data_IF_608074060410
#
_entry.id   IF_608074060410
#
_cell.length_a   1.000
_cell.length_b   1.000
_cell.length_c   1.000
_cell.angle_alpha   90.00
_cell.angle_beta   90.00
_cell.angle_gamma   90.00
#
_symmetry.space_group_name_H-M   'P 1'
#
loop_
_entity.id
_entity.type
_entity.pdbx_description
1 polymer ?
#
# COMPACT_ATOMS: atom_id res chain seq x y z
N UNK A 1 15.39 -17.19 22.78
CA UNK A 1 15.26 -15.92 21.82
C UNK A 1 15.47 -16.12 19.95
N UNK A 2 14.31 -16.70 19.41
CA UNK A 2 14.40 -17.42 17.90
C UNK A 2 12.85 -16.61 17.26
N UNK A 3 12.08 -16.22 18.03
CA UNK A 3 10.62 -16.08 17.55
C UNK A 3 10.90 -14.38 16.48
N UNK A 4 11.08 -13.73 17.03
CA UNK A 4 11.55 -12.55 16.10
C UNK A 4 11.91 -12.73 14.79
N UNK A 5 12.20 -13.57 14.25
CA UNK A 5 12.93 -13.64 13.13
C UNK A 5 12.09 -14.50 11.67
N UNK A 6 11.29 -14.89 12.42
CA UNK A 6 10.19 -15.81 11.52
C UNK A 6 9.02 -14.74 11.29
N UNK A 7 8.76 -14.04 11.80
CA UNK A 7 7.46 -13.15 11.59
C UNK A 7 7.88 -11.79 10.60
N UNK A 8 8.73 -11.32 10.59
CA UNK A 8 9.08 -10.13 9.69
C UNK A 8 9.22 -10.71 8.13
N UNK A 9 8.99 -12.05 8.05
CA UNK A 9 9.52 -12.52 6.42
C UNK A 9 7.93 -12.70 5.56
N UNK A 10 6.97 -12.22 6.13
CA UNK A 10 5.34 -12.28 5.41
C UNK A 10 5.13 -10.51 5.62
N UNK A 11 5.45 -9.74 5.79
CA UNK A 11 5.16 -8.09 5.67
C UNK A 11 6.29 -6.94 5.30
N UNK A 12 7.60 -7.69 5.28
CA UNK A 12 8.69 -6.67 5.43
C UNK A 12 9.27 -7.16 3.94
N UNK A 13 10.66 -6.32 3.78
CA UNK A 13 11.26 -6.26 2.19
C UNK A 13 12.06 -7.86 2.02
N UNK A 14 12.00 -8.10 1.17
CA UNK A 14 12.03 -9.43 1.34
C UNK A 14 13.32 -9.46 0.41
N UNK A 15 14.41 -10.23 0.61
CA UNK A 15 15.81 -10.30 0.27
C UNK A 15 16.20 -11.32 -1.01
N UNK A 16 15.17 -11.71 -1.69
CA UNK A 16 15.03 -12.15 -3.16
C UNK A 16 13.68 -12.81 -3.31
N UNK A 17 13.98 -12.95 -4.51
CA UNK A 17 12.68 -13.59 -5.40
C UNK A 17 11.78 -14.90 -4.85
N UNK A 18 12.72 -15.60 -4.28
CA UNK A 18 11.87 -16.84 -3.53
C UNK A 18 11.40 -16.51 -1.98
N UNK A 19 12.24 -15.93 -1.47
CA UNK A 19 11.66 -14.93 0.31
C UNK A 19 10.33 -14.70 -0.29
N UNK A 20 9.97 -14.08 -1.52
CA UNK A 20 8.70 -13.15 -1.82
C UNK A 20 7.92 -14.86 -2.20
N UNK A 21 8.29 -15.92 -2.51
CA UNK A 21 7.54 -16.81 -3.25
C UNK A 21 6.98 -17.53 -1.60
N UNK A 22 7.58 -17.82 -0.88
CA UNK A 22 7.37 -18.00 0.29
C UNK A 22 6.31 -17.55 0.97
N UNK A 23 6.52 -15.96 0.89
CA UNK A 23 5.67 -15.61 1.78
C UNK A 23 4.00 -14.99 1.34
N UNK A 24 4.34 -15.12 -0.41
CA UNK A 24 3.22 -15.33 -0.63
C UNK A 24 1.83 -16.75 -0.30
N UNK A 25 2.62 -17.79 -0.46
CA UNK A 25 2.14 -18.77 -0.44
C UNK A 25 1.52 -19.06 1.24
N UNK A 26 1.77 -18.57 2.07
CA UNK A 26 1.97 -18.36 3.77
C UNK A 26 0.97 -18.08 4.01
N UNK A 27 0.95 -16.35 2.97
CA UNK A 27 -0.32 -15.47 2.90
C UNK A 27 -1.71 -16.43 2.43
N UNK A 28 -1.66 -16.90 1.16
CA UNK A 28 -2.62 -17.91 0.88
C UNK A 28 -3.26 -18.48 1.63
N UNK A 29 -2.24 -19.32 2.91
CA UNK A 29 -2.51 -20.43 3.82
C UNK A 29 -3.39 -19.64 4.94
N UNK A 30 -2.92 -18.47 4.93
CA UNK A 30 -3.91 -17.64 6.12
C UNK A 30 -4.92 -16.93 5.95
N UNK A 31 -5.12 -16.44 4.20
CA UNK A 31 -6.34 -16.18 4.26
C UNK A 31 -7.55 -17.18 3.38
N UNK A 32 -6.63 -18.16 3.21
CA UNK A 32 -7.98 -19.54 2.88
C UNK A 32 -8.32 -19.69 0.89
N UNK A 33 -8.58 -20.39 0.33
CA UNK A 33 -8.97 -20.14 -0.73
C UNK A 33 -10.45 -19.79 -1.05
N UNK A 34 -11.17 -19.21 0.28
CA UNK A 34 -12.41 -18.82 -0.27
C UNK A 34 -12.54 -17.19 0.46
N UNK A 35 -11.25 -16.57 0.74
CA UNK A 35 -10.77 -15.58 1.26
C UNK A 35 -10.21 -14.48 0.15
N UNK A 36 -10.68 -13.69 -0.60
CA UNK A 36 -10.31 -12.71 -1.28
C UNK A 36 -9.24 -12.56 -1.92
N UNK A 37 -8.86 -11.52 -2.33
CA UNK A 37 -7.63 -11.42 -3.52
C UNK A 37 -6.37 -10.42 -2.71
N UNK A 38 -4.88 -10.79 -2.90
CA UNK A 38 -4.23 -9.98 -2.55
C UNK A 38 -3.25 -9.40 -3.66
N UNK A 39 -2.69 -8.31 -3.39
CA UNK A 39 -1.26 -7.30 -3.95
C UNK A 39 -0.31 -7.90 -3.60
N UNK A 40 1.09 -7.54 -4.56
CA UNK A 40 2.47 -7.40 -4.01
C UNK A 40 2.50 -5.85 -4.37
N UNK A 41 3.37 -5.26 -3.38
CA UNK A 41 4.32 -4.11 -3.54
C UNK A 41 5.72 -3.92 -3.92
N UNK A 42 5.97 -3.70 -4.94
CA UNK A 42 7.74 -3.31 -5.66
C UNK A 42 7.86 -1.53 -5.94
N UNK A 43 8.63 -1.90 -4.92
CA UNK A 43 9.15 -0.56 -4.72
C UNK A 43 11.01 -0.22 -5.31
N UNK A 44 10.62 0.48 -6.24
CA UNK A 44 11.78 0.64 -7.19
C UNK A 44 12.91 2.07 -6.57
N UNK A 45 13.64 1.46 -5.40
CA UNK A 45 14.41 2.95 -4.87
C UNK A 45 15.67 2.89 -5.43
N UNK A 46 16.27 4.11 -5.55
CA UNK A 46 17.45 4.57 -6.01
C UNK A 46 18.38 3.15 -5.24
N UNK A 47 19.29 2.54 -5.95
CA UNK A 47 19.92 1.86 -5.22
C UNK A 47 21.32 1.84 -6.35
N UNK A 48 22.91 1.12 -5.48
CA UNK A 48 24.41 1.13 -6.49
C UNK A 48 23.47 -0.35 -6.68
N UNK A 49 23.36 -1.20 -6.63
CA UNK A 49 23.05 -2.39 -6.77
C UNK A 49 21.29 -3.07 -6.70
N UNK A 50 20.74 -2.65 -8.33
CA UNK A 50 19.57 -2.92 -7.99
C UNK A 50 18.96 -4.48 -7.99
N UNK A 51 17.96 -4.62 -7.11
CA UNK A 51 17.16 -5.87 -6.82
C UNK A 51 16.78 -6.71 -8.45
N UNK A 52 16.39 -7.70 -8.52
CA UNK A 52 16.24 -8.56 -9.45
C UNK A 52 14.55 -7.80 -9.55
N UNK A 53 14.40 -6.88 -9.84
CA UNK A 53 12.74 -6.48 -9.71
C UNK A 53 12.16 -7.27 -10.61
N UNK A 54 12.45 -8.09 -11.60
CA UNK A 54 11.50 -9.11 -12.93
C UNK A 54 11.54 -10.50 -12.13
N UNK A 55 12.56 -10.87 -11.09
CA UNK A 55 12.51 -11.99 -10.61
C UNK A 55 11.54 -12.28 -9.81
N UNK A 56 11.62 -10.78 -8.82
CA UNK A 56 10.11 -10.39 -7.86
C UNK A 56 9.05 -10.78 -8.45
N UNK A 57 8.75 -9.70 -9.70
CA UNK A 57 7.59 -9.99 -10.09
C UNK A 57 7.47 -10.96 -10.91
N UNK A 58 7.82 -12.12 -11.61
CA UNK A 58 8.11 -13.30 -11.87
C UNK A 58 7.47 -14.13 -10.70
N UNK A 59 8.51 -14.23 -9.53
CA UNK A 59 7.87 -14.95 -8.46
C UNK A 59 6.02 -14.99 -8.31
N UNK A 60 6.11 -13.78 -8.18
CA UNK A 60 4.78 -13.50 -7.95
C UNK A 60 3.19 -13.24 -8.57
N UNK A 61 3.79 -13.63 -10.04
CA UNK A 61 2.95 -13.93 -11.30
C UNK A 61 3.07 -15.24 -11.39
N UNK A 62 3.87 -16.23 -11.11
CA UNK A 62 3.75 -17.38 -11.09
C UNK A 62 2.94 -18.40 -10.09
N UNK A 63 3.17 -17.55 -8.81
CA UNK A 63 2.31 -17.83 -7.60
C UNK A 63 0.73 -17.69 -7.80
N UNK A 64 0.28 -16.78 -8.91
CA UNK A 64 -0.88 -16.20 -9.47
C UNK A 64 -1.32 -14.90 -8.80
N UNK A 65 -0.29 -14.10 -8.41
CA UNK A 65 -0.87 -12.84 -8.14
C UNK A 65 -0.95 -11.53 -9.39
N UNK A 66 -2.40 -11.01 -9.27
CA UNK A 66 -2.28 -10.40 -10.15
C UNK A 66 -2.84 -8.97 -9.99
N UNK A 67 -2.88 -8.53 -8.83
CA UNK A 67 -2.42 -6.87 -8.35
C UNK A 67 -1.26 -7.06 -8.11
N UNK A 68 -0.44 -5.37 -8.47
CA UNK A 68 0.76 -5.37 -8.08
C UNK A 68 0.36 -3.57 -8.01
N UNK A 69 1.00 -3.16 -6.71
CA UNK A 69 1.60 -1.78 -6.45
C UNK A 69 3.24 -1.57 -6.48
N UNK A 70 3.58 -0.53 -7.39
CA UNK A 70 4.63 -0.18 -7.75
C UNK A 70 4.97 1.15 -7.42
N UNK A 71 6.02 1.69 -6.59
CA UNK A 71 6.47 2.74 -6.46
C UNK A 71 8.16 3.10 -6.49
N UNK A 72 7.93 4.35 -6.48
CA UNK A 72 10.08 5.08 -6.93
C UNK A 72 9.86 5.28 -8.39
N UNK A 73 11.29 4.99 -8.83
CA UNK A 73 11.92 5.62 -9.89
C UNK A 73 11.83 4.44 -11.32
N UNK A 74 11.17 5.11 -12.32
CA UNK A 74 11.17 4.60 -13.65
C UNK A 74 10.49 2.86 -13.35
N UNK A 75 8.57 3.08 -13.51
CA UNK A 75 8.19 1.88 -12.92
C UNK A 75 7.88 1.30 -14.34
N UNK A 76 8.11 2.13 -15.78
CA UNK A 76 7.81 1.07 -16.86
C UNK A 76 8.26 0.14 -16.93
N UNK A 77 9.09 -0.54 -16.92
CA UNK A 77 10.42 -1.58 -17.76
C UNK A 77 8.98 -2.86 -16.71
N UNK A 78 8.90 -2.43 -15.44
CA UNK A 78 8.29 -3.35 -15.02
C UNK A 78 6.97 -3.69 -15.35
N UNK A 79 6.55 -2.74 -15.69
CA UNK A 79 5.18 -2.63 -15.85
C UNK A 79 4.42 -3.56 -16.93
N UNK A 80 5.70 -3.11 -18.17
CA UNK A 80 5.53 -3.88 -19.51
C UNK A 80 5.63 -5.14 -18.75
N UNK A 81 6.76 -5.57 -18.36
CA UNK A 81 6.95 -7.17 -17.81
C UNK A 81 5.75 -7.70 -17.39
N UNK A 82 5.14 -6.91 -16.18
CA UNK A 82 3.91 -7.47 -15.56
C UNK A 82 2.84 -8.04 -16.54
N UNK A 83 2.34 -6.68 -17.21
CA UNK A 83 1.33 -7.18 -18.53
C UNK A 83 1.83 -7.77 -19.26
N UNK A 84 3.10 -8.56 -19.77
CA UNK A 84 3.33 -8.86 -20.70
C UNK A 84 3.18 -10.49 -20.04
N UNK A 85 3.83 -10.41 -19.33
CA UNK A 85 4.09 -11.85 -18.68
C UNK A 85 3.40 -12.92 -18.97
N UNK A 86 3.72 -14.14 -19.71
CA UNK A 86 2.78 -15.29 -19.92
C UNK A 86 3.43 -16.29 -18.79
N UNK A 87 3.12 -17.81 -18.28
CA UNK A 87 3.53 -18.79 -17.86
C UNK A 87 4.02 -19.43 -19.19
N UNK A 88 4.68 -20.40 -18.76
CA UNK A 88 5.75 -21.33 -19.85
C UNK A 88 4.19 -22.02 -20.35
N UNK A 89 4.03 -22.40 -21.37
CA UNK A 89 3.47 -23.41 -22.21
C UNK A 89 2.27 -22.50 -22.01
N UNK A 90 1.68 -21.56 -21.87
CA UNK A 90 0.39 -20.67 -21.59
C UNK A 90 0.24 -20.58 -23.23
N UNK A 91 -0.53 -21.10 -24.00
CA UNK A 91 -1.09 -20.79 -25.44
C UNK A 91 -1.89 -19.04 -25.20
N UNK A 92 -2.62 -18.70 -24.44
CA UNK A 92 -3.73 -18.04 -24.32
C UNK A 92 -2.78 -16.32 -24.16
N UNK A 93 -3.79 -15.43 -24.26
CA UNK A 93 -3.25 -14.00 -23.98
C UNK A 93 -2.66 -14.16 -22.47
N UNK A 94 -1.75 -13.25 -22.25
CA UNK A 94 -1.68 -13.11 -20.68
C UNK A 94 -3.05 -12.46 -19.53
N UNK A 95 -3.61 -12.45 -18.71
CA UNK A 95 -4.78 -12.32 -18.02
C UNK A 95 -4.34 -11.11 -17.81
N UNK A 96 -5.56 -10.73 -17.26
CA UNK A 96 -5.88 -8.92 -16.84
C UNK A 96 -4.57 -8.88 -15.87
N UNK A 97 -4.13 -7.70 -15.51
CA UNK A 97 -2.91 -7.57 -14.30
C UNK A 97 -3.44 -6.08 -13.97
N UNK A 98 -3.66 -6.08 -12.76
CA UNK A 98 -4.34 -4.47 -12.34
C UNK A 98 -2.73 -4.04 -11.39
N UNK A 99 -2.30 -2.55 -12.28
CA UNK A 99 -1.67 -2.09 -11.69
C UNK A 99 -1.30 -0.76 -11.00
N UNK A 100 -1.66 -0.68 -9.77
CA UNK A 100 -1.39 0.72 -8.57
C UNK A 100 -0.39 1.47 -9.21
N UNK A 101 0.12 2.49 -9.49
CA UNK A 101 1.23 3.04 -9.12
C UNK A 101 0.88 4.38 -8.18
N UNK A 102 1.73 4.09 -7.06
CA UNK A 102 2.28 5.06 -5.96
C UNK A 102 3.58 6.37 -6.27
N UNK A 103 2.28 7.43 -6.23
CA UNK A 103 3.34 8.86 -6.77
C UNK A 103 2.77 9.84 -6.23
N UNK A 104 3.88 10.93 -5.94
CA UNK A 104 3.97 12.52 -5.26
C UNK A 104 3.62 13.14 -5.72
N UNK A 105 3.52 13.41 -6.88
CA UNK A 105 3.06 14.77 -7.99
C UNK A 105 2.35 14.41 -9.11
N UNK A 106 1.59 15.17 -9.35
CA UNK A 106 0.75 15.70 -10.64
C UNK A 106 1.30 15.13 -12.07
N UNK A 107 2.73 15.54 -12.01
CA UNK A 107 3.10 15.40 -12.91
C UNK A 107 3.65 13.53 -13.28
N UNK A 108 4.09 13.15 -12.06
CA UNK A 108 4.21 11.42 -12.34
C UNK A 108 2.98 11.14 -12.26
N UNK A 109 2.27 11.28 -11.66
CA UNK A 109 0.67 11.53 -11.99
C UNK A 109 0.07 10.46 -13.33
N UNK A 110 0.14 11.75 -14.00
CA UNK A 110 0.13 12.12 -15.06
C UNK A 110 1.23 10.91 -16.61
N UNK A 111 2.57 10.75 -15.70
CA UNK A 111 3.42 10.06 -16.35
C UNK A 111 2.98 8.58 -16.25
N UNK A 112 2.49 7.99 -15.18
CA UNK A 112 2.05 6.89 -14.62
C UNK A 112 0.46 6.81 -15.41
N UNK A 113 -0.20 7.67 -15.90
CA UNK A 113 -1.76 7.15 -16.49
C UNK A 113 -1.16 7.01 -18.23
N UNK A 114 0.29 7.45 -18.74
CA UNK A 114 0.72 7.08 -20.05
C UNK A 114 1.09 6.30 -20.12
N UNK A 115 1.69 5.74 -19.36
CA UNK A 115 2.22 3.76 -19.20
C UNK A 115 1.29 3.02 -18.85
N UNK A 116 -0.28 3.50 -18.83
CA UNK A 116 -1.26 2.54 -18.71
C UNK A 116 -1.72 1.97 -17.25
N UNK A 117 -1.20 2.47 -16.16
CA UNK A 117 -1.74 2.27 -15.25
C UNK A 117 -3.15 1.99 -14.81
N UNK A 118 -3.83 1.24 -14.17
CA UNK A 118 -5.13 0.82 -13.67
C UNK A 118 -5.35 2.56 -12.59
N UNK A 119 -4.75 2.34 -11.48
CA UNK A 119 -4.58 2.81 -10.48
C UNK A 119 -3.76 3.67 -10.12
N UNK A 120 -4.02 4.95 -9.73
CA UNK A 120 -2.87 5.70 -9.09
C UNK A 120 -3.30 6.25 -7.94
N UNK A 121 -2.38 6.02 -6.82
CA UNK A 121 -1.87 5.73 -5.87
C UNK A 121 -1.39 7.21 -5.60
N UNK A 122 -2.27 8.51 -4.62
CA UNK A 122 -1.68 9.95 -4.73
C UNK A 122 -0.83 9.94 -3.13
N UNK A 123 0.45 9.94 -2.94
CA UNK A 123 0.68 9.47 -1.67
C UNK A 123 1.03 11.42 -1.43
N UNK A 124 0.51 12.00 -0.38
CA UNK A 124 0.79 13.57 0.10
C UNK A 124 1.43 13.45 1.03
N UNK A 125 2.33 14.72 1.58
CA UNK A 125 2.85 14.84 2.26
C UNK A 125 2.80 13.84 3.87
N UNK A 126 1.83 14.00 4.12
CA UNK A 126 1.39 13.60 5.41
C UNK A 126 1.37 12.07 5.12
N UNK A 127 1.94 11.57 4.24
CA UNK A 127 2.19 10.03 3.93
C UNK A 127 3.48 9.45 5.12
N UNK A 128 3.95 7.73 5.30
CA UNK A 128 4.59 8.06 5.77
C UNK A 128 5.53 7.18 5.25
N UNK A 129 7.05 7.32 4.72
CA UNK A 129 8.05 6.53 4.14
C UNK A 129 8.46 8.24 3.31
N UNK A 130 8.44 8.15 1.83
CA UNK A 130 9.23 9.08 1.03
C UNK A 130 7.97 9.31 0.71
N UNK A 131 7.59 11.23 1.14
CA UNK A 131 6.61 11.87 0.51
C UNK A 131 7.41 12.77 -0.88
N UNK A 132 8.15 12.63 -1.11
CA UNK A 132 8.79 13.17 -2.44
C UNK A 132 9.34 14.52 -1.96
N UNK A 133 9.77 16.11 -2.56
CA UNK A 133 10.47 16.87 -2.56
C UNK A 133 9.05 18.02 -2.41
N UNK A 134 8.17 18.04 -2.83
CA UNK A 134 7.02 19.14 -3.26
C UNK A 134 6.23 19.84 -2.01
N UNK A 135 6.42 18.89 -0.68
CA UNK A 135 5.72 19.38 0.39
C UNK A 135 3.94 19.42 -0.09
N UNK A 136 3.33 18.65 -0.64
CA UNK A 136 2.33 18.91 -1.23
C UNK A 136 1.00 17.59 -0.48
N UNK A 137 0.01 18.04 0.09
CA UNK A 137 -0.57 17.04 1.03
C UNK A 137 -1.77 17.36 -0.33
N UNK A 138 -2.54 15.95 0.45
CA UNK A 138 -3.84 14.74 -0.42
C UNK A 138 -4.85 15.33 0.40
N UNK A 139 -5.61 15.61 -1.05
CA UNK A 139 -7.52 15.46 -0.52
C UNK A 139 -8.04 13.80 -1.29
N UNK A 140 -8.37 13.02 -0.98
CA UNK A 140 -8.68 11.59 -0.97
C UNK A 140 -9.96 10.79 -1.53
N UNK A 141 -9.95 10.26 -2.35
CA UNK A 141 -10.93 9.42 -2.74
C UNK A 141 -11.01 8.30 -2.72
N UNK A 142 -9.73 7.50 -2.02
CA UNK A 142 -9.71 6.38 -1.63
C UNK A 142 -8.43 6.32 -0.58
N UNK A 143 -7.97 5.49 0.28
CA UNK A 143 -7.42 5.26 1.29
C UNK A 143 -5.87 4.45 1.62
N UNK A 144 -5.15 4.65 1.13
CA UNK A 144 -3.80 3.83 1.19
C UNK A 144 -3.24 4.12 2.87
N UNK A 145 -3.06 2.97 3.79
CA UNK A 145 -2.73 3.29 5.24
C UNK A 145 -1.70 2.28 5.42
N UNK A 146 -0.30 2.54 6.01
CA UNK A 146 0.90 2.32 6.42
C UNK A 146 0.89 2.30 7.82
N UNK A 147 0.57 3.64 8.29
CA UNK A 147 0.99 3.68 9.97
C UNK A 147 -0.23 3.10 10.95
N UNK A 148 -1.43 3.52 10.40
CA UNK A 148 -2.52 2.67 10.81
C UNK A 148 -3.00 1.38 11.42
N UNK A 149 -2.07 0.59 10.29
CA UNK A 149 -1.90 -1.07 9.91
C UNK A 149 -1.06 -1.42 11.06
N UNK A 150 -0.07 -0.70 11.02
CA UNK A 150 1.22 -1.30 11.95
C UNK A 150 0.49 -1.24 13.75
N UNK A 151 -0.28 -0.67 14.03
CA UNK A 151 -1.04 -0.59 14.29
C UNK A 151 -2.72 -1.59 15.24
N UNK A 152 -1.77 -2.41 14.40
CA UNK A 152 -2.94 -4.22 14.77
C UNK A 152 -2.64 -5.33 15.59
N UNK A 153 -3.53 -5.81 15.95
CA UNK A 153 -3.12 -6.94 16.87
C UNK A 153 -2.67 -8.06 15.55
N UNK A 154 -2.78 -8.52 14.54
CA UNK A 154 -2.11 -8.87 13.31
C UNK A 154 -0.81 -8.27 12.47
N UNK A 155 -0.77 -7.36 12.70
CA UNK A 155 0.43 -6.96 12.86
C UNK A 155 1.96 -7.11 13.32
N UNK A 156 3.00 -7.73 12.76
CA UNK A 156 3.66 -8.96 13.26
C UNK A 156 5.03 -7.87 13.53
N UNK A 157 5.18 -6.81 13.81
CA UNK A 157 6.00 -5.77 14.43
C UNK A 157 6.21 -5.74 16.11
N UNK A 158 7.00 -5.61 16.27
CA UNK A 158 7.07 -5.52 17.83
C UNK A 158 6.22 -4.81 18.65
N UNK A 159 6.15 -5.29 19.85
CA UNK A 159 4.28 -4.61 20.59
C UNK A 159 4.86 -3.15 21.08
N UNK A 160 6.12 -3.08 21.46
CA UNK A 160 6.49 -2.22 22.04
C UNK A 160 7.08 -0.74 20.98
N UNK A 161 6.95 -1.33 19.75
CA UNK A 161 6.88 -0.10 18.63
C UNK A 161 5.42 0.10 18.17
N UNK A 162 4.51 -0.53 18.43
CA UNK A 162 2.78 -0.46 18.61
C UNK A 162 2.45 0.90 19.84
N UNK A 163 3.04 0.42 20.70
CA UNK A 163 2.72 1.21 21.83
C UNK A 163 3.18 2.50 21.82
N UNK A 164 4.85 2.82 21.42
CA UNK A 164 5.15 4.04 21.31
C UNK A 164 4.90 4.74 19.95
N UNK A 165 3.99 3.94 18.93
CA UNK A 165 2.97 4.77 17.99
C UNK A 165 1.72 5.67 18.46
N UNK A 166 1.06 4.61 19.83
CA UNK A 166 0.07 4.97 20.39
C UNK A 166 0.24 6.32 21.54
N UNK A 167 1.47 6.12 21.86
CA UNK A 167 2.19 7.33 22.49
C UNK A 167 2.47 8.28 22.00
N UNK A 168 2.70 8.56 20.56
CA UNK A 168 3.35 9.31 19.94
C UNK A 168 2.12 10.49 19.40
N UNK A 169 2.83 11.57 19.56
CA UNK A 169 2.04 12.95 19.07
C UNK A 169 1.97 13.35 17.22
N UNK A 170 1.62 13.85 16.79
CA UNK A 170 1.53 14.62 15.69
C UNK A 170 3.14 15.04 14.86
N UNK A 171 3.80 15.55 15.94
CA UNK A 171 5.23 16.27 15.92
C UNK A 171 6.49 15.12 16.39
N UNK A 172 6.02 14.12 16.81
CA UNK A 172 7.04 13.02 17.12
C UNK A 172 7.61 12.00 16.01
N UNK A 173 7.16 12.93 14.48
CA UNK A 173 7.54 12.32 13.13
C UNK A 173 8.55 12.69 13.32
N UNK A 174 9.93 12.40 12.79
CA UNK A 174 11.21 12.55 11.89
C UNK A 174 11.19 12.07 10.55
N UNK A 175 12.06 12.56 9.62
CA UNK A 175 11.39 11.96 8.10
C UNK A 175 12.60 10.82 8.01
N UNK A 176 13.71 10.35 9.18
CA UNK A 176 14.28 9.12 8.84
C UNK A 176 13.35 7.86 9.54
N UNK A 177 12.10 8.04 10.27
CA UNK A 177 11.10 7.04 11.18
C UNK A 177 10.09 6.46 10.01
N UNK A 178 9.50 5.33 9.68
CA UNK A 178 8.39 5.09 8.64
C UNK A 178 7.22 5.14 9.42
N UNK A 179 7.30 6.06 10.09
CA UNK A 179 5.73 6.79 10.75
C UNK A 179 5.65 7.92 10.30
N UNK A 180 4.19 8.02 9.45
CA UNK A 180 3.87 9.17 9.26
C UNK A 180 3.16 10.27 10.27
N UNK A 181 2.73 11.51 10.02
CA UNK A 181 1.75 12.07 10.82
C UNK A 181 0.47 11.54 11.47
N UNK A 182 0.28 10.87 11.01
CA UNK A 182 -1.12 10.04 11.81
C UNK A 182 -1.10 9.49 12.76
N UNK A 183 0.48 9.43 13.17
CA UNK A 183 0.32 8.82 14.48
C UNK A 183 -0.36 9.12 15.47
N UNK A 184 -0.54 10.89 15.77
CA UNK A 184 -1.01 11.74 16.27
C UNK A 184 -2.06 11.35 16.80
N UNK A 185 -3.40 10.57 15.64
CA UNK A 185 -4.39 10.41 15.43
C UNK A 185 -4.64 8.68 16.04
N UNK A 186 -3.39 8.21 16.23
CA UNK A 186 -3.73 6.32 16.58
C UNK A 186 -3.67 6.28 18.48
N UNK A 187 -4.63 5.82 18.73
CA UNK A 187 -4.90 5.89 20.53
C UNK A 187 -5.27 4.46 20.92
N UNK A 188 -5.26 3.51 19.84
CA UNK A 188 -5.88 2.18 19.99
C UNK A 188 -4.85 1.07 19.19
N UNK A 189 -5.23 -0.59 19.20
CA UNK A 189 -4.59 -1.19 18.65
C UNK A 189 -5.88 -2.28 18.69
N UNK A 190 -6.89 -2.14 17.51
CA UNK A 190 -7.49 -3.14 17.31
C UNK A 190 -7.54 -4.23 16.76
N UNK A 191 -7.69 -5.00 16.50
CA UNK A 191 -8.04 -5.95 14.96
C UNK A 191 -8.24 -5.82 13.65
N UNK A 192 -7.70 -6.35 12.29
CA UNK A 192 -7.70 -5.69 11.34
C UNK A 192 -9.21 -5.30 10.39
N UNK A 193 -9.70 -6.90 11.71
CA UNK A 193 -11.43 -6.57 11.29
C UNK A 193 -12.31 -5.43 12.02
N UNK A 194 -12.20 -5.70 13.04
CA UNK A 194 -12.85 -4.40 13.47
C UNK A 194 -12.33 -2.56 13.18
N UNK A 195 -11.09 -2.73 12.78
CA UNK A 195 -10.38 -1.67 12.22
C UNK A 195 -11.17 -0.80 10.90
N UNK A 196 -11.49 -1.86 10.06
CA UNK A 196 -12.01 -1.79 8.76
C UNK A 196 -12.75 -1.52 9.05
N UNK A 197 -14.00 -2.10 10.08
CA UNK A 197 -15.82 -1.91 9.87
C UNK A 197 -15.85 -0.46 10.53
N UNK A 198 -14.84 -0.22 11.58
CA UNK A 198 -15.18 1.14 12.00
C UNK A 198 -14.95 2.19 10.94
N UNK A 199 -13.57 2.42 10.64
CA UNK A 199 -13.42 3.43 9.38
C UNK A 199 -14.78 3.42 8.45
N UNK A 200 -15.08 2.43 7.97
CA UNK A 200 -16.67 2.30 7.06
C UNK A 200 -17.70 2.72 7.74
N UNK A 201 -18.35 2.10 9.18
CA UNK A 201 -19.01 2.59 9.91
C UNK A 201 -18.81 4.64 9.55
N UNK A 202 -18.16 5.32 10.01
CA UNK A 202 -17.38 6.51 10.89
C UNK A 202 -17.49 7.22 9.57
N UNK A 203 -17.03 6.33 8.36
CA UNK A 203 -17.27 7.08 6.83
C UNK A 203 -18.63 7.45 7.00
N UNK A 204 -19.24 6.78 6.62
CA UNK A 204 -20.92 6.48 6.51
C UNK A 204 -21.54 7.26 7.26
N UNK A 205 -21.22 7.25 8.52
CA UNK A 205 -21.84 8.73 9.39
C UNK A 205 -21.07 10.22 8.96
N UNK A 206 -20.35 10.58 8.90
CA UNK A 206 -19.45 11.75 7.96
C UNK A 206 -20.67 12.17 6.93
N UNK A 207 -20.48 10.99 6.09
CA UNK A 207 -21.43 11.50 5.03
C UNK A 207 -23.13 11.93 5.19
N UNK A 208 -23.29 10.66 6.00
CA UNK A 208 -24.48 11.32 6.37
C UNK A 208 -25.01 12.38 6.98
N UNK A 209 -24.10 13.13 7.99
CA UNK A 209 -24.14 14.13 8.66
C UNK A 209 -23.66 15.44 7.96
N UNK A 210 -22.96 14.94 6.93
CA UNK A 210 -22.08 15.69 5.90
C UNK A 210 -23.76 16.70 5.45
N UNK A 211 -24.12 15.32 5.02
CA UNK A 211 -25.30 15.47 3.63
C UNK A 211 -26.35 16.53 4.64
N UNK A 212 -26.98 16.47 5.63
CA UNK A 212 -27.73 16.84 6.75
C UNK A 212 -27.79 18.56 6.76
N UNK A 213 -26.50 18.68 6.37
CA UNK A 213 -25.61 20.18 6.18
C UNK A 213 -25.33 20.67 5.03
N UNK A 214 -26.28 19.90 4.01
CA UNK A 214 -26.31 20.81 2.36
C UNK A 214 -27.43 21.35 2.38
N UNK A 215 -27.82 22.91 2.42
CA UNK A 215 -28.54 23.54 2.50
C UNK A 215 -28.84 23.49 0.80
N UNK A 216 -30.43 22.80 0.29
CA UNK A 216 -30.84 23.40 -1.21
C UNK A 216 -31.26 24.81 -0.93
N UNK A 217 -30.21 25.56 -1.92
CA UNK A 217 -30.82 26.73 -2.29
C UNK A 217 -30.17 27.27 -3.67
N UNK A 218 -31.02 27.99 -4.18
CA UNK A 218 -30.86 28.21 -5.63
C UNK A 218 -29.08 29.15 -5.77
N UNK A 219 -28.78 28.40 -6.65
CA UNK A 219 -27.21 28.72 -7.18
C UNK A 219 -26.69 30.29 -6.51
N UNK A 220 -25.92 29.95 -6.04
CA UNK A 220 -25.01 30.99 -5.57
C UNK A 220 -24.30 32.22 -6.72
N UNK A 221 -25.54 33.44 -7.06
CA UNK A 221 -24.58 34.61 -8.10
C UNK A 221 -23.34 34.87 -7.03
N UNK A 222 -22.43 34.74 -7.95
CA UNK A 222 -21.12 35.26 -7.63
C UNK A 222 -21.17 36.50 -8.40
#
# INVERSE_FOLDING_TARGET
MPIATELTRTLGIKPNPEALREAIKETRKRIGSNKGRFGVNITLLPSINPPDYAGYAKAALDEGVDIFETAGNNPKPLIEFIKSYKAAGASEAPPKRYIIHKCVTVKHALSGQKMGVDVLSIDGFECAGHPGEDDIGGLVLGVNMGTRFMCTVESPIHQKIKEKIVESTEKDTIHIFRAGIAVGLINDIPTCADLVQQIDKDASEVIMRMKGMVVEGERAKL
#
